data_IF_317952616611
#
_entry.id   IF_317952616611
#
_cell.length_a   1.000
_cell.length_b   1.000
_cell.length_c   1.000
_cell.angle_alpha   90.00
_cell.angle_beta   90.00
_cell.angle_gamma   90.00
#
_symmetry.space_group_name_H-M   'P 1'
#
loop_
_entity.id
_entity.type
_entity.pdbx_description
1 polymer ?
#
# COMPACT_ATOMS: atom_id res chain seq x y z
N UNK A 1 -1.22 -17.57 0.05
CA UNK A 1 0.04 -17.16 0.67
C UNK A 1 0.36 -15.79 1.61
N UNK A 2 0.84 -15.64 2.88
CA UNK A 2 0.69 -14.35 3.24
C UNK A 2 1.38 -13.35 2.79
N UNK A 3 1.14 -11.84 2.63
CA UNK A 3 1.09 -10.64 1.97
C UNK A 3 3.02 -10.92 2.57
N UNK A 4 3.72 -10.97 1.13
CA UNK A 4 5.13 -10.37 0.92
C UNK A 4 5.35 -9.24 1.51
N UNK A 5 6.43 -9.33 2.90
CA UNK A 5 6.69 -8.20 3.13
C UNK A 5 7.95 -7.62 2.01
N UNK A 6 8.49 -7.80 1.30
CA UNK A 6 9.95 -7.61 -0.15
C UNK A 6 8.89 -6.66 -0.49
N UNK A 7 7.80 -7.70 -1.25
CA UNK A 7 7.10 -6.84 -2.17
C UNK A 7 6.13 -5.67 -1.80
N UNK A 8 5.81 -5.92 -0.25
CA UNK A 8 4.75 -4.85 0.79
C UNK A 8 6.44 -3.66 0.64
N UNK A 9 7.14 -3.35 0.85
CA UNK A 9 8.14 -2.92 0.96
C UNK A 9 8.46 -2.35 -0.58
N UNK A 10 8.73 -2.63 -1.95
CA UNK A 10 8.79 -2.00 -2.78
C UNK A 10 7.72 -1.04 -3.06
N UNK A 11 6.57 -1.50 -2.66
CA UNK A 11 4.83 -0.84 -3.38
C UNK A 11 4.92 0.33 -2.21
N UNK A 12 5.36 0.25 -0.95
CA UNK A 12 5.53 1.28 0.21
C UNK A 12 6.84 2.60 -0.09
N UNK A 13 7.71 2.16 -1.07
CA UNK A 13 8.83 2.73 -1.59
C UNK A 13 8.21 3.60 -2.66
N UNK A 14 7.61 3.02 -3.34
CA UNK A 14 6.88 4.11 -4.85
C UNK A 14 6.04 4.48 -4.54
N UNK A 15 5.04 4.28 -3.73
CA UNK A 15 3.49 5.46 -3.29
C UNK A 15 4.96 6.34 -2.21
N UNK A 16 5.34 5.80 -1.34
CA UNK A 16 6.34 7.38 -0.77
C UNK A 16 7.28 8.08 -1.95
N UNK A 17 7.81 7.66 -3.10
CA UNK A 17 8.50 8.44 -3.96
C UNK A 17 7.59 9.23 -5.07
N UNK A 18 6.01 8.55 -5.14
CA UNK A 18 5.30 9.37 -6.09
C UNK A 18 4.61 10.33 -5.19
N UNK A 19 4.08 10.11 -3.89
CA UNK A 19 3.56 11.02 -3.46
C UNK A 19 4.36 11.26 -1.78
N UNK A 20 5.02 12.48 -1.38
CA UNK A 20 6.06 12.08 0.60
C UNK A 20 4.95 12.71 1.22
N UNK A 21 3.46 12.70 0.89
CA UNK A 21 2.54 12.13 2.24
C UNK A 21 1.69 12.07 1.63
N UNK A 22 0.69 10.10 2.32
CA UNK A 22 -0.70 9.71 2.35
C UNK A 22 -1.55 9.89 3.11
N UNK A 23 -0.72 11.06 4.69
CA UNK A 23 -1.83 11.23 5.42
C UNK A 23 -2.91 12.29 5.04
N UNK A 24 -4.13 11.92 5.46
CA UNK A 24 -5.26 12.63 4.38
C UNK A 24 -5.61 12.32 3.24
N UNK A 25 -4.86 11.67 2.47
CA UNK A 25 -5.62 10.98 1.18
C UNK A 25 -6.12 9.56 1.37
N UNK A 26 -6.92 9.53 0.29
CA UNK A 26 -7.38 8.50 -0.07
C UNK A 26 -7.46 7.46 -1.36
N UNK A 27 -7.13 6.42 -1.02
CA UNK A 27 -6.58 5.26 -1.78
C UNK A 27 -7.59 4.46 -2.02
N UNK A 28 -8.02 4.27 -3.31
CA UNK A 28 -9.28 3.49 -3.68
C UNK A 28 -8.66 2.30 -4.59
N UNK A 29 -9.20 0.68 -3.84
CA UNK A 29 -7.76 -0.59 -4.79
C UNK A 29 -9.12 -1.55 -5.15
N UNK A 30 -9.09 -1.96 -5.72
CA UNK A 30 -9.88 -3.01 -6.47
C UNK A 30 -9.20 -4.33 -6.72
N UNK A 31 -9.46 -5.40 -5.67
CA UNK A 31 -8.93 -7.02 -5.80
C UNK A 31 -7.55 -6.69 -4.54
N UNK A 32 -8.06 -7.74 -3.80
CA UNK A 32 -7.40 -8.12 -2.61
C UNK A 32 -6.77 -9.79 -2.56
N UNK A 33 -6.43 -10.01 -3.85
CA UNK A 33 -5.11 -11.22 -3.81
C UNK A 33 -3.80 -10.45 -3.44
N UNK A 34 -2.85 -11.32 -3.53
CA UNK A 34 -1.54 -11.22 -2.41
C UNK A 34 -1.15 -9.61 -2.52
N UNK A 35 -0.95 -9.51 -4.35
CA UNK A 35 0.00 -7.93 -4.19
C UNK A 35 -1.61 -7.10 -3.68
N UNK A 36 -3.11 -7.13 -3.77
CA UNK A 36 -3.77 -6.10 -3.47
C UNK A 36 -3.15 -6.05 -2.02
N UNK A 37 -2.95 -7.40 -1.15
CA UNK A 37 -2.88 -7.25 0.60
C UNK A 37 -1.83 -7.12 0.77
N UNK A 38 -0.52 -6.91 0.22
CA UNK A 38 0.96 -6.43 -0.15
C UNK A 38 0.96 -4.76 -0.38
N UNK A 39 -0.14 -4.18 -1.03
CA UNK A 39 -0.61 -2.35 -1.39
C UNK A 39 -1.10 -2.51 -0.07
N UNK A 40 -2.28 -3.09 0.43
CA UNK A 40 -3.12 -2.43 1.70
C UNK A 40 -1.74 -2.31 2.87
N UNK A 41 -0.96 -3.17 2.95
CA UNK A 41 -0.06 -2.90 3.89
C UNK A 41 1.02 -2.03 4.05
N UNK A 42 1.23 -1.62 2.71
CA UNK A 42 2.23 -1.11 2.05
C UNK A 42 1.52 0.91 2.53
N UNK A 43 0.18 0.90 1.92
CA UNK A 43 -0.76 2.07 1.94
C UNK A 43 -1.09 2.41 3.41
N UNK A 44 -0.68 1.47 4.27
CA UNK A 44 -0.97 1.57 5.35
C UNK A 44 0.21 2.30 6.43
N UNK A 45 1.29 1.39 5.99
CA UNK A 45 2.65 2.02 6.52
C UNK A 45 3.16 3.34 5.41
N UNK A 46 2.37 3.85 4.33
CA UNK A 46 2.48 4.91 3.77
C UNK A 46 1.68 6.34 4.87
N UNK A 47 0.69 6.38 5.48
CA UNK A 47 0.04 6.81 6.21
C UNK A 47 -1.48 7.11 5.36
N UNK A 48 -1.98 6.27 4.32
CA UNK A 48 -3.06 6.17 3.81
C UNK A 48 -4.26 5.78 4.17
N UNK A 49 -5.80 6.48 4.43
CA UNK A 49 -6.51 5.75 4.07
C UNK A 49 -6.92 5.14 3.00
N UNK A 50 -7.38 3.78 3.22
CA UNK A 50 -7.96 3.15 1.86
C UNK A 50 -9.02 2.20 1.57
N UNK A 51 -9.95 2.41 0.53
CA UNK A 51 -11.08 1.74 0.84
C UNK A 51 -10.65 0.23 -0.27
N UNK A 52 -10.36 -0.34 -0.29
CA UNK A 52 -10.57 -1.71 -1.06
C UNK A 52 -11.93 -2.31 -1.31
N UNK A 53 -12.03 -2.18 -2.62
CA UNK A 53 -13.53 -3.21 -3.36
C UNK A 53 -13.12 -4.88 -3.44
N UNK A 54 -13.82 -5.86 -3.03
CA UNK A 54 -13.57 -7.31 -3.65
C UNK A 54 -15.02 -7.99 -3.09
N UNK A 55 -14.93 -9.08 -3.80
CA UNK A 55 -16.26 -9.82 -4.32
C UNK A 55 -15.72 -11.13 -3.80
N UNK A 56 -15.01 -11.28 -3.38
CA UNK A 56 -14.55 -12.90 -3.09
C UNK A 56 -14.79 -13.13 -1.44
N UNK A 57 -15.33 -13.60 -0.66
CA UNK A 57 -15.54 -13.60 0.68
C UNK A 57 -14.15 -14.25 0.85
N UNK A 58 -13.26 -15.01 0.65
CA UNK A 58 -12.25 -15.81 0.94
C UNK A 58 -11.35 -14.35 1.31
N UNK A 59 -11.41 -13.89 0.12
CA UNK A 59 -10.01 -12.84 0.25
C UNK A 59 -10.09 -12.05 1.40
N UNK A 60 -11.42 -11.17 1.94
CA UNK A 60 -11.59 -10.56 2.57
C UNK A 60 -11.40 -11.06 3.92
N UNK A 61 -11.79 -12.62 4.42
CA UNK A 61 -11.36 -12.88 4.99
C UNK A 61 -10.01 -13.40 5.91
N UNK A 62 -9.09 -13.43 4.52
CA UNK A 62 -7.81 -13.59 4.64
C UNK A 62 -6.72 -12.25 4.77
N UNK A 63 -7.80 -11.37 4.46
CA UNK A 63 -7.41 -9.58 4.49
C UNK A 63 -7.04 -9.58 6.29
N UNK A 64 -8.39 -9.70 6.86
CA UNK A 64 -8.45 -9.36 7.93
C UNK A 64 -7.61 -10.66 8.44
N UNK A 65 -7.50 -11.33 8.47
CA UNK A 65 -6.68 -12.77 9.50
C UNK A 65 -5.54 -11.85 9.16
N UNK A 66 -4.96 -11.48 8.21
CA UNK A 66 -3.39 -11.14 8.33
C UNK A 66 -3.48 -9.39 8.50
N UNK A 67 -4.41 -8.94 8.83
CA UNK A 67 -4.32 -7.33 9.12
C UNK A 67 -4.05 -6.55 8.08
N UNK A 68 -4.66 -6.92 6.99
CA UNK A 68 -4.26 -6.35 5.58
C UNK A 68 -5.34 -5.67 5.82
N UNK A 69 -6.47 -5.77 6.28
CA UNK A 69 -7.87 -4.89 6.48
C UNK A 69 -8.17 -4.83 8.24
N UNK A 70 -8.12 -3.40 8.51
CA UNK A 70 -8.71 -2.85 9.58
C UNK A 70 -10.43 -3.16 10.10
N UNK A 71 -10.69 -2.68 9.04
CA UNK A 71 -12.07 -2.97 8.81
C UNK A 71 -12.98 -3.93 7.98
N UNK A 72 -13.71 -4.65 7.91
CA UNK A 72 -14.23 -5.19 6.90
C UNK A 72 -15.66 -4.94 6.52
N UNK A 73 -16.36 -4.25 5.85
CA UNK A 73 -17.72 -4.03 5.76
C UNK A 73 -18.59 -4.35 4.59
N UNK A 74 -19.84 -4.37 4.38
CA UNK A 74 -21.01 -4.76 3.97
C UNK A 74 -21.77 -3.82 3.18
N UNK A 75 -21.65 -2.51 3.35
CA UNK A 75 -22.33 -1.09 2.52
C UNK A 75 -21.61 -0.47 2.58
N UNK A 76 -21.18 0.50 1.32
CA UNK A 76 -20.60 1.94 1.09
C UNK A 76 -20.87 3.32 2.61
N UNK A 77 -22.13 2.98 2.76
CA UNK A 77 -22.20 4.02 3.68
C UNK A 77 -21.21 3.68 5.03
N UNK A 78 -21.28 2.41 5.35
CA UNK A 78 -20.23 2.17 6.45
C UNK A 78 -19.18 2.61 6.16
N UNK A 79 -18.19 1.84 5.37
CA UNK A 79 -17.08 2.43 4.22
C UNK A 79 -16.88 4.29 4.46
N UNK A 80 -17.17 4.90 3.85
CA UNK A 80 -17.37 6.38 3.49
C UNK A 80 -17.09 7.01 5.00
N UNK A 81 -18.50 6.24 6.11
CA UNK A 81 -18.10 7.01 7.24
C UNK A 81 -17.07 6.93 8.21
N UNK A 82 -16.42 5.29 7.87
CA UNK A 82 -15.17 5.32 8.71
C UNK A 82 -13.60 5.88 7.53
N UNK A 83 -13.83 5.97 6.63
CA UNK A 83 -12.60 6.69 6.00
C UNK A 83 -12.76 8.24 5.56
N UNK A 84 -14.48 8.56 6.30
CA UNK A 84 -14.27 10.43 6.34
C UNK A 84 -13.75 10.94 7.18
N UNK A 85 -13.72 9.79 9.07
CA UNK A 85 -12.94 10.57 9.85
C UNK A 85 -11.70 10.56 9.95
N UNK A 86 -10.96 9.53 9.52
CA UNK A 86 -9.77 8.91 9.19
C UNK A 86 -8.78 9.97 8.51
N UNK A 87 -9.63 9.93 7.26
CA UNK A 87 -8.66 11.20 5.93
C UNK A 87 -8.62 12.62 6.38
N UNK A 88 -10.27 13.27 7.63
CA UNK A 88 -9.69 14.07 8.66
C UNK A 88 -8.48 14.15 8.73
N UNK A 89 -8.33 13.31 9.81
CA UNK A 89 -7.15 13.40 11.40
C UNK A 89 -5.94 12.74 10.93
N UNK A 90 -5.94 12.47 8.92
CA UNK A 90 -4.63 12.08 8.67
C UNK A 90 -4.27 10.97 9.08
N UNK A 91 -4.73 9.74 9.42
CA UNK A 91 -4.54 8.44 9.74
C UNK A 91 -4.99 7.46 8.62
N UNK A 92 -3.56 6.69 9.31
CA UNK A 92 -4.06 5.50 8.35
C UNK A 92 -5.24 4.31 8.73
N UNK A 93 -5.42 3.81 7.68
CA UNK A 93 -7.00 2.43 7.66
C UNK A 93 -7.20 1.75 6.51
N UNK A 94 -7.31 0.94 6.63
CA UNK A 94 -8.13 -0.30 5.05
C UNK A 94 -9.11 -0.46 6.00
N UNK A 95 -10.16 0.18 5.12
CA UNK A 95 -11.88 -0.47 5.10
C UNK A 95 -11.81 -1.24 3.75
N UNK A 96 -12.22 -2.94 3.91
CA UNK A 96 -12.55 -3.72 2.94
C UNK A 96 -13.87 -3.80 2.80
N UNK A 97 -14.70 -3.37 1.61
CA UNK A 97 -16.07 -3.35 1.61
C UNK A 97 -16.49 -4.57 0.76
N UNK A 98 -16.95 -5.61 1.39
CA UNK A 98 -17.11 -6.62 0.59
C UNK A 98 -18.54 -6.50 -0.21
N UNK A 99 -18.53 -7.21 -1.45
CA UNK A 99 -19.81 -7.53 -2.16
C UNK A 99 -19.68 -6.86 -3.87
N UNK A 100 -20.49 -6.70 -4.60
CA UNK A 100 -20.20 -6.46 -6.11
C UNK A 100 -19.47 -5.28 -6.32
N UNK A 101 -18.27 -5.40 -6.70
CA UNK A 101 -17.15 -4.03 -7.04
C UNK A 101 -17.69 -3.35 -8.00
N UNK A 102 -18.46 -3.95 -9.23
CA UNK A 102 -18.85 -3.09 -10.12
C UNK A 102 -20.08 -2.29 -9.78
N UNK A 103 -20.95 -2.66 -8.49
CA UNK A 103 -22.14 -2.10 -7.83
C UNK A 103 -21.43 -0.77 -6.87
N UNK A 104 -20.11 -1.51 -6.47
CA UNK A 104 -19.57 0.03 -5.58
C UNK A 104 -18.77 0.69 -6.40
N UNK A 105 -18.36 0.48 -7.13
CA UNK A 105 -17.92 1.66 -7.98
C UNK A 105 -18.71 2.61 -8.65
N UNK A 106 -19.70 1.75 -8.86
CA UNK A 106 -20.95 2.72 -9.61
C UNK A 106 -21.47 3.93 -8.58
N UNK A 107 -21.55 3.03 -7.36
CA UNK A 107 -22.48 4.14 -6.43
C UNK A 107 -21.13 4.90 -5.56
N UNK A 108 -20.06 4.41 -5.94
CA UNK A 108 -19.23 5.59 -5.09
C UNK A 108 -18.97 6.85 -6.27
N UNK A 109 -19.10 6.27 -7.54
CA UNK A 109 -18.99 7.59 -8.90
C UNK A 109 -20.59 8.54 -8.41
N UNK A 110 -21.79 8.10 -7.99
CA UNK A 110 -22.84 8.34 -7.87
C UNK A 110 -23.25 9.24 -6.86
N UNK A 111 -22.03 8.94 -5.76
CA UNK A 111 -22.09 9.94 -4.54
C UNK A 111 -20.98 10.52 -4.86
N UNK A 112 -20.11 10.81 -5.62
CA UNK A 112 -18.75 11.73 -5.54
C UNK A 112 -17.87 11.80 -5.15
N UNK A 113 -17.47 9.98 -4.68
CA UNK A 113 -16.58 9.88 -3.80
C UNK A 113 -15.38 10.28 -4.45
N UNK A 114 -14.12 11.18 -4.20
CA UNK A 114 -12.93 11.19 -5.42
C UNK A 114 -11.40 10.83 -4.21
N UNK A 115 -11.47 9.89 -4.66
CA UNK A 115 -9.94 9.33 -4.41
C UNK A 115 -9.18 10.25 -4.33
N UNK A 116 -7.97 10.25 -3.90
CA UNK A 116 -6.60 10.67 -4.77
C UNK A 116 -6.09 9.66 -5.80
N UNK A 117 -5.78 8.54 -5.49
CA UNK A 117 -5.50 7.46 -6.06
C UNK A 117 -6.00 6.38 -6.25
N UNK A 118 -6.38 5.69 -7.37
CA UNK A 118 -6.79 4.14 -7.69
C UNK A 118 -5.83 3.48 -8.34
N UNK A 119 -6.19 2.12 -7.70
CA UNK A 119 -5.39 1.11 -8.59
C UNK A 119 -6.17 -0.13 -8.69
N UNK A 120 -5.73 -1.21 -9.63
CA UNK A 120 -6.57 -2.32 -9.27
C UNK A 120 -5.50 -3.49 -9.86
N UNK A 121 -5.70 -4.85 -8.53
CA UNK A 121 -4.58 -5.84 -9.10
C UNK A 121 -5.34 -6.98 -9.65
N UNK A 122 -5.98 -6.63 -10.22
CA UNK A 122 -6.96 -7.86 -11.24
C UNK A 122 -6.91 -7.43 -12.52
N UNK A 123 -7.63 -7.79 -13.12
CA UNK A 123 -8.18 -7.63 -14.70
C UNK A 123 -9.63 -6.66 -14.30
N UNK A 124 -10.08 -5.80 -14.90
CA UNK A 124 -11.22 -4.93 -14.44
C UNK A 124 -12.50 -5.59 -15.47
N UNK A 125 -13.49 -5.42 -15.67
CA UNK A 125 -14.93 -5.45 -16.32
C UNK A 125 -14.92 -3.62 -17.11
N UNK A 126 -15.37 -3.96 -18.08
CA UNK A 126 -15.94 -2.84 -18.77
C UNK A 126 -16.55 -2.06 -17.93
N UNK A 127 -17.47 -2.06 -17.48
CA UNK A 127 -18.49 -0.77 -16.38
C UNK A 127 -17.45 -0.71 -15.27
N UNK A 128 -16.49 -1.52 -14.66
CA UNK A 128 -15.13 -0.79 -13.84
C UNK A 128 -14.69 -0.22 -14.76
N UNK A 129 -14.30 -0.19 -15.86
CA UNK A 129 -13.45 0.35 -16.07
C UNK A 129 -13.84 2.29 -16.66
N UNK A 130 -15.14 2.16 -16.81
CA UNK A 130 -16.05 3.39 -16.95
C UNK A 130 -15.94 3.69 -15.82
N UNK A 131 -16.16 3.84 -14.59
CA UNK A 131 -16.50 4.02 -13.20
C UNK A 131 -15.08 4.78 -12.74
N UNK A 132 -13.77 4.04 -13.29
CA UNK A 132 -12.98 4.57 -13.13
C UNK A 132 -12.30 5.41 -13.71
N UNK A 133 -12.57 5.25 -15.14
CA UNK A 133 -12.36 6.91 -16.09
C UNK A 133 -13.31 8.18 -15.69
N UNK A 134 -14.26 8.13 -14.95
CA UNK A 134 -15.68 8.86 -14.63
C UNK A 134 -14.52 9.78 -13.02
N UNK A 135 -13.73 8.53 -12.37
CA UNK A 135 -12.91 8.87 -10.98
C UNK A 135 -11.81 9.46 -12.07
N UNK A 136 -11.45 9.58 -12.56
CA UNK A 136 -10.30 10.04 -13.15
C UNK A 136 -10.19 11.45 -13.94
N UNK A 137 -11.37 11.24 -14.62
CA UNK A 137 -11.82 12.87 -15.04
C UNK A 137 -11.88 13.50 -13.89
N UNK A 138 -12.11 13.51 -12.60
CA UNK A 138 -12.64 14.06 -11.41
C UNK A 138 -10.95 14.21 -10.86
N UNK A 139 -10.09 13.79 -11.61
CA UNK A 139 -8.56 14.26 -10.55
C UNK A 139 -8.06 12.69 -10.07
N UNK A 140 -8.39 12.12 -9.81
CA UNK A 140 -7.86 10.73 -9.48
C UNK A 140 -6.45 10.22 -10.77
N UNK A 141 -5.59 9.94 -9.50
CA UNK A 141 -4.74 9.55 -10.60
C UNK A 141 -4.61 7.67 -10.65
N UNK A 142 -4.27 6.92 -11.60
CA UNK A 142 -4.41 5.92 -12.05
C UNK A 142 -3.26 5.16 -11.18
N UNK A 143 -2.91 4.23 -10.95
CA UNK A 143 -1.16 3.66 -10.59
C UNK A 143 -1.42 2.30 -11.03
N UNK A 144 -0.45 1.88 -11.41
CA UNK A 144 0.05 0.53 -12.27
C UNK A 144 1.56 0.11 -11.77
N UNK A 145 2.03 -0.79 -12.43
CA UNK A 145 3.34 -1.28 -12.00
C UNK A 145 3.11 -2.75 -11.89
N UNK A 146 3.72 -3.67 -11.14
CA UNK A 146 4.19 -5.13 -11.18
C UNK A 146 3.26 -5.77 -10.42
N UNK A 147 2.14 -6.68 -10.97
CA UNK A 147 0.63 -7.17 -10.14
C UNK A 147 -0.39 -6.37 -9.86
N UNK A 148 -0.08 -4.91 -10.31
CA UNK A 148 -0.98 -3.90 -10.63
C UNK A 148 -1.79 -3.62 -12.72
N UNK A 149 -3.04 -3.60 -12.66
CA UNK A 149 -3.64 -3.76 -14.26
C UNK A 149 -2.77 -2.48 -14.72
N UNK A 150 -2.55 -3.00 -16.15
CA UNK A 150 -1.60 -2.35 -17.20
C UNK A 150 -1.68 -1.21 -17.67
N UNK A 151 -2.84 -0.21 -17.22
CA UNK A 151 -3.01 0.73 -17.49
C UNK A 151 -3.25 2.29 -17.02
N UNK A 152 -2.64 3.27 -16.97
CA UNK A 152 -2.93 4.09 -15.88
C UNK A 152 -1.54 5.36 -16.23
N UNK A 153 -1.54 6.58 -15.32
CA UNK A 153 -0.73 7.28 -15.43
C UNK A 153 0.66 7.42 -14.56
N UNK A 154 0.68 6.36 -13.44
CA UNK A 154 1.37 6.44 -12.13
C UNK A 154 2.13 5.08 -12.39
N UNK A 155 3.55 4.67 -13.29
CA UNK A 155 4.01 3.50 -12.76
C UNK A 155 4.56 3.22 -11.54
N UNK A 156 4.45 2.73 -10.80
CA UNK A 156 5.01 2.81 -9.65
C UNK A 156 6.10 1.61 -9.50
N UNK A 157 6.36 0.67 -10.25
CA UNK A 157 7.11 -0.14 -10.62
C UNK A 157 8.58 0.36 -11.53
N UNK A 158 8.57 1.75 -12.01
CA UNK A 158 9.56 2.41 -12.57
C UNK A 158 9.99 3.28 -11.52
N UNK A 159 9.29 3.76 -10.19
CA UNK A 159 9.58 4.37 -9.03
C UNK A 159 10.62 3.63 -8.27
N UNK A 160 10.06 1.97 -8.23
CA UNK A 160 10.93 0.84 -7.32
C UNK A 160 12.50 0.63 -8.71
N UNK A 161 12.12 1.09 -10.04
CA UNK A 161 13.65 0.65 -10.63
C UNK A 161 14.68 1.89 -10.34
N UNK A 162 13.75 2.99 -10.56
CA UNK A 162 15.20 3.78 -10.31
C UNK A 162 15.63 4.02 -8.90
N UNK A 163 14.78 3.42 -8.05
CA UNK A 163 15.43 3.08 -6.69
C UNK A 163 16.43 2.14 -6.72
N UNK A 164 16.24 0.89 -7.26
CA UNK A 164 17.06 -0.37 -7.54
C UNK A 164 18.35 0.05 -8.28
N UNK A 165 18.81 1.06 -9.09
CA UNK A 165 19.83 1.43 -9.31
C UNK A 165 21.10 1.35 -8.49
N UNK A 166 20.74 2.26 -7.35
CA UNK A 166 21.75 2.88 -6.15
C UNK A 166 21.36 2.06 -5.02
N UNK A 167 20.26 1.54 -4.71
CA UNK A 167 19.93 0.54 -3.71
C UNK A 167 20.00 -0.94 -4.45
N UNK A 168 19.91 -1.92 -3.25
CA UNK A 168 19.05 -3.15 -3.03
C UNK A 168 18.66 -3.50 -1.55
N UNK A 169 17.59 -4.68 -2.40
CA UNK A 169 17.05 -5.20 -0.89
C UNK A 169 17.96 -6.05 -0.27
N UNK A 170 18.22 -6.05 1.19
CA UNK A 170 18.78 -7.12 2.18
C UNK A 170 17.39 -7.19 2.76
N UNK A 171 17.90 -8.12 3.51
CA UNK A 171 17.12 -9.34 4.60
C UNK A 171 17.85 -9.45 5.80
N UNK A 172 17.55 -9.14 6.62
CA UNK A 172 17.90 -9.57 8.13
C UNK A 172 16.94 -10.68 8.93
N UNK A 173 17.40 -11.50 9.49
CA UNK A 173 16.66 -12.56 9.65
C UNK A 173 17.16 -12.93 11.37
N UNK A 174 16.28 -13.25 12.16
CA UNK A 174 16.11 -13.35 13.62
C UNK A 174 15.68 -14.78 14.10
N UNK A 175 16.36 -15.13 15.26
CA UNK A 175 16.09 -16.59 15.44
C UNK A 175 14.92 -16.17 16.65
N UNK A 176 14.81 -15.11 17.44
CA UNK A 176 13.63 -14.60 18.17
C UNK A 176 12.71 -13.43 18.29
N UNK A 177 11.92 -13.13 18.59
CA UNK A 177 11.31 -11.44 18.67
C UNK A 177 12.20 -10.75 19.49
N UNK A 178 12.78 -11.19 20.28
CA UNK A 178 13.59 -10.05 20.70
C UNK A 178 14.70 -9.46 20.03
N UNK A 179 15.66 -10.73 19.65
CA UNK A 179 16.53 -10.62 18.86
C UNK A 179 16.31 -9.66 17.81
N UNK A 180 14.88 -9.86 17.11
CA UNK A 180 14.26 -8.87 16.63
C UNK A 180 14.46 -7.75 16.17
N UNK A 181 13.73 -7.30 17.67
CA UNK A 181 13.31 -5.97 17.96
C UNK A 181 14.56 -4.67 18.29
N UNK A 182 15.57 -6.13 18.64
CA UNK A 182 17.12 -5.48 18.62
C UNK A 182 17.51 -4.41 17.58
N UNK A 183 17.47 -5.85 16.52
CA UNK A 183 18.26 -5.13 15.01
C UNK A 183 17.34 -4.23 14.39
N UNK A 184 15.54 -4.28 14.79
CA UNK A 184 15.21 -3.19 13.63
C UNK A 184 15.53 -1.74 14.33
N UNK A 185 15.52 -2.16 15.77
CA UNK A 185 16.14 -0.07 16.63
C UNK A 185 17.41 0.22 15.94
N UNK A 186 18.48 -1.13 15.44
CA UNK A 186 19.81 -0.78 14.92
C UNK A 186 20.19 -0.19 13.84
N UNK A 187 18.83 -0.88 12.62
CA UNK A 187 18.64 -0.61 11.24
C UNK A 187 17.93 1.13 11.51
N UNK A 188 17.23 1.03 12.38
CA UNK A 188 16.57 2.52 12.39
C UNK A 188 17.44 3.32 12.52
N UNK A 189 18.29 3.42 13.81
CA UNK A 189 19.39 4.05 13.91
C UNK A 189 20.65 3.95 12.82
N UNK A 190 20.51 3.12 11.83
CA UNK A 190 21.43 3.53 11.03
C UNK A 190 20.89 4.00 9.44
N UNK A 191 19.46 4.39 9.62
CA UNK A 191 18.54 4.63 8.78
C UNK A 191 18.74 5.97 8.82
N UNK A 192 19.64 6.97 10.01
CA UNK A 192 19.59 7.96 9.72
C UNK A 192 20.50 9.45 8.71
N UNK A 193 19.87 10.07 8.49
CA UNK A 193 20.03 11.13 7.16
C UNK A 193 18.77 11.81 5.97
N UNK A 194 19.86 12.35 5.60
CA UNK A 194 18.41 14.15 4.78
C UNK A 194 18.55 13.39 3.33
N UNK A 195 18.74 12.07 3.06
CA UNK A 195 18.41 11.76 1.38
C UNK A 195 16.88 11.51 1.54
N UNK A 196 15.83 11.40 0.77
CA UNK A 196 14.35 11.26 0.51
C UNK A 196 14.74 9.91 1.23
N UNK A 197 15.07 8.53 0.41
CA UNK A 197 15.35 7.36 0.51
C UNK A 197 15.66 6.91 2.50
N UNK A 198 16.25 7.68 2.95
CA UNK A 198 16.82 7.92 4.58
C UNK A 198 15.83 7.46 4.97
N UNK A 199 13.85 8.99 4.75
CA UNK A 199 13.23 8.98 5.10
C UNK A 199 12.25 7.65 5.10
N UNK A 200 11.91 7.67 3.54
CA UNK A 200 11.39 6.31 3.73
C UNK A 200 12.09 4.82 4.53
N UNK A 201 13.32 4.72 4.46
CA UNK A 201 13.55 3.82 5.16
C UNK A 201 13.45 3.95 7.00
N UNK A 202 13.31 5.31 7.20
CA UNK A 202 12.77 5.69 8.71
C UNK A 202 11.93 4.68 9.08
N UNK A 203 10.55 5.67 8.29
CA UNK A 203 9.29 5.52 8.38
C UNK A 203 9.00 3.97 8.19
N UNK A 204 9.81 3.01 7.29
CA UNK A 204 9.43 1.19 6.90
C UNK A 204 10.10 1.03 8.07
N UNK A 205 11.00 1.14 8.56
CA UNK A 205 11.73 0.59 9.90
C UNK A 205 10.37 0.55 11.14
N UNK A 206 10.24 1.88 11.45
CA UNK A 206 8.30 2.24 12.14
C UNK A 206 7.82 0.99 11.76
N UNK A 207 6.92 0.98 11.03
CA UNK A 207 5.75 0.45 10.48
C UNK A 207 5.76 -1.01 10.51
N UNK A 208 7.26 -1.25 10.08
CA UNK A 208 7.31 -3.17 9.25
C UNK A 208 6.94 -3.59 10.61
N UNK A 209 7.48 -3.47 11.85
CA UNK A 209 7.07 -4.18 12.98
C UNK A 209 5.64 -4.28 14.01
N UNK A 210 4.89 -2.99 13.28
CA UNK A 210 3.78 -2.89 13.87
C UNK A 210 2.43 -3.96 12.91
N UNK A 211 2.69 -3.76 11.21
CA UNK A 211 2.18 -4.67 10.15
C UNK A 211 2.58 -6.29 10.06
N UNK A 212 3.94 -6.44 10.85
CA UNK A 212 4.54 -7.58 10.71
C UNK A 212 4.89 -8.09 11.92
N UNK A 213 4.32 -8.24 13.49
CA UNK A 213 4.19 -8.32 14.83
C UNK A 213 5.00 -9.60 15.03
N UNK A 214 4.65 -10.66 14.08
CA UNK A 214 5.51 -12.18 14.46
C UNK A 214 6.59 -12.69 13.31
N UNK A 215 6.73 -11.31 12.18
CA UNK A 215 7.74 -12.40 11.49
C UNK A 215 9.34 -12.17 11.85
N UNK A 216 9.92 -13.16 11.75
CA UNK A 216 11.94 -12.91 12.44
C UNK A 216 12.59 -12.63 11.21
N UNK A 217 11.98 -12.27 10.20
CA UNK A 217 12.61 -11.91 8.67
C UNK A 217 12.64 -9.70 8.87
N UNK A 218 13.12 -9.42 8.13
CA UNK A 218 13.17 -7.97 8.04
C UNK A 218 13.81 -7.46 6.65
N UNK A 219 12.53 -7.06 5.50
CA UNK A 219 13.48 -6.74 4.24
C UNK A 219 13.68 -4.99 4.19
N UNK A 220 14.46 -4.43 4.14
CA UNK A 220 15.17 -3.22 4.06
C UNK A 220 15.94 -2.90 2.82
N UNK A 221 16.13 -1.48 2.58
CA UNK A 221 16.73 -0.69 1.79
C UNK A 221 18.29 -0.46 2.17
N UNK A 222 19.44 -1.01 1.44
CA UNK A 222 20.73 -1.20 1.61
C UNK A 222 21.64 -0.50 0.21
N UNK A 223 22.09 0.75 0.52
CA UNK A 223 23.13 1.36 -0.63
C UNK A 223 24.00 -0.04 -1.11
N UNK A 224 23.62 -0.14 -2.38
CA UNK A 224 24.81 -0.94 -3.25
C UNK A 224 25.95 -0.59 -2.73
N UNK A 225 27.13 -1.38 -2.04
CA UNK A 225 28.02 -0.92 -2.51
C UNK A 225 29.24 -0.98 -3.82
N UNK A 226 29.00 -0.15 -4.64
CA UNK A 226 29.61 -0.43 -6.01
C UNK A 226 29.22 0.40 -7.25
N UNK A 227 29.80 1.40 -7.08
CA UNK A 227 30.12 2.42 -8.02
C UNK A 227 31.01 3.76 -7.28
N UNK A 228 32.15 3.87 -7.26
CA UNK A 228 32.85 5.00 -7.18
C UNK A 228 32.90 5.26 -8.33
N UNK A 229 32.73 6.42 -9.29
CA UNK A 229 33.17 6.68 -10.94
C UNK A 229 34.13 7.84 -10.19
N UNK A 230 35.30 7.22 -10.53
CA UNK A 230 36.16 7.54 -10.94
C UNK A 230 36.11 8.82 -11.77
#
# INVERSE_FOLDING_TARGET
MAASQAETLRLFTALRLHRPAWAGALLLCIGLNDTGRALALAALAAGAATLFLEDEPARLREASREGCATFTVTTLDEALRALKNEVRQGRAITVALGGSVEQWLTESVERGVLPHAVAATRKLSGSEELSISTLKHWGAERLVGDGLAEAGEVDLAERVREVERDWELAEDVSSTQIERRAKDASLLALAAGDAPMSAIRQQWLRAAPTLFPRALSRPYWVRRTGHRVH
#
